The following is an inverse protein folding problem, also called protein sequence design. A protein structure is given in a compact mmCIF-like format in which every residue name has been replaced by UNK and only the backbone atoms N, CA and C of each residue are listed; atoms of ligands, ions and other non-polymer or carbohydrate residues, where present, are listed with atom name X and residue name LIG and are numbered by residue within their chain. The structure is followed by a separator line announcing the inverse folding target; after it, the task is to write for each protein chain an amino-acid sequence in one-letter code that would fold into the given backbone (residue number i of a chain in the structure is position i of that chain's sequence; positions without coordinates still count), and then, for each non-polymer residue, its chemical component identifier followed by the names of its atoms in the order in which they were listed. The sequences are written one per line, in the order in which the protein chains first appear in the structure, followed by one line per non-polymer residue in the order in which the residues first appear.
data_IF_792801744337
#
_entry.id   IF_792801744337
#
_cell.length_a   1.000
_cell.length_b   1.000
_cell.length_c   1.000
_cell.angle_alpha   90.00
_cell.angle_beta   90.00
_cell.angle_gamma   90.00
#
_symmetry.space_group_name_H-M   'P 1'
#
loop_
_entity.id
_entity.type
_entity.pdbx_description
1 polymer ?
#
# COMPACT_ATOMS: atom_id res chain seq x y z
N UNK A 1 23.61 -14.53 1.82
CA UNK A 1 22.60 -14.50 1.07
C UNK A 1 22.89 -15.72 1.09
N UNK A 2 20.82 -16.04 0.42
CA UNK A 2 20.77 -17.31 0.44
C UNK A 2 19.81 -17.25 -0.73
N UNK A 3 19.29 -18.94 -0.62
CA UNK A 3 18.69 -19.71 -1.66
C UNK A 3 17.65 -20.28 -1.54
N UNK A 4 16.61 -21.09 -2.56
CA UNK A 4 15.95 -21.62 -2.54
C UNK A 4 15.21 -22.29 -3.49
N UNK A 5 15.03 -23.33 -4.32
CA UNK A 5 14.77 -24.18 -5.73
C UNK A 5 13.30 -23.72 -5.45
N UNK A 6 12.50 -22.96 -6.74
CA UNK A 6 11.39 -22.50 -7.10
C UNK A 6 10.17 -23.87 -6.52
N UNK A 7 10.11 -25.26 -6.94
CA UNK A 7 10.40 -26.58 -6.67
C UNK A 7 10.17 -26.87 -5.04
N UNK A 8 10.76 -25.76 -4.13
CA UNK A 8 10.56 -25.82 -2.73
C UNK A 8 10.07 -25.19 -2.27
N UNK A 9 9.27 -24.49 -2.98
CA UNK A 9 8.35 -23.04 -2.42
C UNK A 9 7.41 -23.49 -1.43
N UNK A 10 6.52 -24.69 -1.54
CA UNK A 10 6.06 -25.11 -0.34
C UNK A 10 6.68 -25.23 0.84
N UNK A 11 7.18 -26.20 0.83
CA UNK A 11 8.30 -26.45 1.98
C UNK A 11 8.84 -24.83 2.52
N UNK A 12 9.15 -24.12 1.86
CA UNK A 12 9.36 -22.53 2.81
C UNK A 12 8.06 -21.89 3.43
N UNK A 13 7.20 -21.92 2.74
CA UNK A 13 5.68 -21.35 3.16
C UNK A 13 4.87 -22.02 4.13
N UNK A 14 4.80 -23.65 4.57
CA UNK A 14 5.02 -24.78 5.96
C UNK A 14 6.17 -23.95 6.94
N UNK A 15 7.28 -24.12 6.38
CA UNK A 15 7.97 -23.05 7.56
C UNK A 15 7.99 -22.03 8.02
N UNK A 16 7.65 -21.10 6.95
CA UNK A 16 7.39 -19.22 7.68
C UNK A 16 5.70 -19.65 8.16
N UNK A 17 4.83 -20.49 8.18
CA UNK A 17 3.68 -20.83 8.55
C UNK A 17 4.12 -21.43 9.95
N UNK A 18 4.71 -21.94 10.26
CA UNK A 18 4.96 -22.94 11.71
C UNK A 18 5.98 -21.33 12.58
N UNK A 19 6.01 -20.17 12.26
CA UNK A 19 6.79 -19.40 12.81
C UNK A 19 5.31 -18.08 12.87
N UNK A 20 4.56 -18.07 12.31
CA UNK A 20 3.41 -17.10 12.62
C UNK A 20 2.13 -16.65 10.97
N UNK A 21 1.32 -16.22 11.57
CA UNK A 21 0.50 -16.02 10.30
C UNK A 21 1.01 -15.55 9.05
N UNK A 22 1.23 -16.55 7.79
CA UNK A 22 1.40 -16.10 6.78
C UNK A 22 0.73 -15.79 5.95
N UNK A 23 0.79 -14.47 5.20
CA UNK A 23 0.01 -14.23 3.98
C UNK A 23 0.52 -13.89 2.47
N UNK A 24 0.38 -14.40 1.46
CA UNK A 24 0.71 -14.63 0.16
C UNK A 24 -0.33 -14.03 -0.88
N UNK A 25 0.39 -13.45 -1.98
CA UNK A 25 -0.33 -13.29 -3.04
C UNK A 25 -1.00 -14.56 -3.75
N UNK A 26 -2.05 -14.36 -3.28
CA UNK A 26 -3.68 -15.58 -3.95
C UNK A 26 -4.33 -15.38 -4.91
N UNK A 27 -4.44 -16.10 -5.43
CA UNK A 27 -5.89 -16.00 -6.63
C UNK A 27 -6.90 -16.76 -5.38
N UNK A 28 -8.03 -15.79 -6.09
CA UNK A 28 -9.77 -15.48 -5.12
C UNK A 28 -10.58 -16.20 -6.12
N UNK A 29 -11.64 -16.62 -5.87
CA UNK A 29 -12.88 -17.20 -6.32
C UNK A 29 -13.04 -16.50 -7.47
N UNK A 30 -12.65 -15.18 -7.88
CA UNK A 30 -13.05 -14.32 -8.63
C UNK A 30 -12.11 -14.21 -9.94
N UNK A 31 -10.66 -14.74 -10.03
CA UNK A 31 -9.66 -14.70 -10.48
C UNK A 31 -8.57 -13.45 -10.21
N UNK A 32 -8.69 -13.02 -9.29
CA UNK A 32 -8.08 -11.49 -9.06
C UNK A 32 -7.09 -12.55 -7.68
N UNK A 33 -5.67 -11.75 -7.96
CA UNK A 33 -4.76 -11.72 -6.66
C UNK A 33 -4.78 -11.08 -5.67
N UNK A 34 -5.08 -11.78 -4.29
CA UNK A 34 -4.33 -10.47 -3.18
C UNK A 34 -4.09 -11.44 -2.17
N UNK A 35 -3.70 -10.20 -1.96
CA UNK A 35 -2.85 -11.16 0.10
C UNK A 35 -3.90 -11.68 1.16
N UNK A 36 -3.44 -13.25 1.13
CA UNK A 36 -4.24 -13.86 1.96
C UNK A 36 -3.24 -14.95 2.88
N UNK A 37 -4.31 -14.95 3.54
CA UNK A 37 -3.68 -16.17 5.03
C UNK A 37 -3.22 -17.32 4.18
N UNK A 38 -2.10 -17.81 4.03
CA UNK A 38 -1.52 -19.49 3.54
C UNK A 38 -2.32 -20.32 3.97
N UNK A 39 -2.74 -21.10 2.74
CA UNK A 39 -3.67 -22.39 2.88
C UNK A 39 -2.96 -23.73 2.12
N UNK A 40 -2.77 -24.62 2.05
CA UNK A 40 -2.16 -25.75 1.12
C UNK A 40 -2.88 -26.17 0.02
N UNK A 41 -4.24 -25.60 -0.13
CA UNK A 41 -4.95 -25.86 -1.11
C UNK A 41 -4.96 -24.52 -1.92
N UNK A 42 -4.22 -23.37 -1.16
CA UNK A 42 -3.82 -21.65 -2.13
C UNK A 42 -3.48 -21.89 -3.13
N UNK A 43 -4.04 -21.40 -4.48
CA UNK A 43 -3.54 -20.86 -5.69
C UNK A 43 -2.41 -19.60 -5.49
N UNK A 44 -1.10 -20.01 -5.05
CA UNK A 44 -0.07 -18.85 -4.31
C UNK A 44 0.47 -18.41 -6.25
N UNK A 45 0.00 -17.25 -6.32
CA UNK A 45 0.80 -16.02 -7.76
C UNK A 45 1.98 -15.28 -7.00
N UNK A 46 3.02 -15.75 -7.09
CA UNK A 46 4.04 -15.16 -5.94
C UNK A 46 4.81 -14.30 -7.24
N UNK A 47 4.96 -14.57 -8.64
CA UNK A 47 5.24 -13.43 -9.77
C UNK A 47 4.16 -12.67 -10.09
N UNK A 48 2.98 -12.63 -9.26
CA UNK A 48 2.46 -11.54 -9.85
C UNK A 48 2.42 -10.25 -9.90
N UNK A 49 2.57 -9.22 -11.45
CA UNK A 49 3.19 -8.19 -11.23
C UNK A 49 2.95 -7.18 -10.24
N UNK A 50 0.92 -7.35 -9.86
CA UNK A 50 0.49 -6.38 -9.28
C UNK A 50 -0.61 -7.25 -8.66
N UNK A 51 -0.97 -7.05 -7.47
CA UNK A 51 -1.83 -7.75 -6.36
C UNK A 51 -3.63 -6.36 -6.83
N UNK A 52 -4.78 -6.86 -6.84
CA UNK A 52 -5.91 -6.48 -7.07
C UNK A 52 -5.86 -5.07 -5.61
N UNK A 53 -4.78 -5.95 -4.41
CA UNK A 53 -5.37 -4.54 -4.25
C UNK A 53 -4.15 -4.80 -2.48
N UNK A 54 -3.15 -3.68 -2.21
CA UNK A 54 -2.14 -3.57 -1.69
C UNK A 54 -1.90 -4.50 -0.42
N UNK A 55 -0.97 -5.00 0.00
CA UNK A 55 -1.11 -5.84 1.13
C UNK A 55 -1.55 -4.52 2.66
N UNK A 56 -2.27 -3.55 2.28
CA UNK A 56 -2.16 -2.37 3.57
C UNK A 56 -3.26 -2.79 4.41
N UNK A 57 -4.40 -3.96 4.27
CA UNK A 57 -4.85 -4.25 5.14
C UNK A 57 -4.47 -4.82 6.30
N UNK A 58 -3.36 -5.70 6.16
CA UNK A 58 -2.11 -5.81 6.99
C UNK A 58 -2.46 -5.01 8.34
N UNK A 59 -2.01 -4.06 8.22
CA UNK A 59 -1.50 -3.02 8.96
C UNK A 59 -2.56 -1.69 9.65
N UNK A 60 -3.46 -1.86 8.68
CA UNK A 60 -4.66 -0.83 7.98
C UNK A 60 -6.18 -1.42 7.59
N UNK A 61 -6.73 -2.68 8.27
CA UNK A 61 -7.76 -3.53 8.24
C UNK A 61 -9.14 -2.87 7.59
N UNK A 62 -10.12 -3.31 6.78
CA UNK A 62 -10.47 -2.39 5.74
C UNK A 62 -11.74 -2.01 6.85
N UNK A 63 -12.33 -3.32 7.84
CA UNK A 63 -12.67 -2.47 8.92
C UNK A 63 -12.08 -3.38 10.52
N UNK A 64 -12.17 -2.34 11.61
CA UNK A 64 -11.53 -2.98 12.95
C UNK A 64 -12.34 -2.52 13.68
N UNK A 65 -12.98 -3.45 15.03
CA UNK A 65 -13.11 -2.70 16.08
C UNK A 65 -12.31 -2.28 17.43
N UNK A 66 -12.25 -1.31 17.73
CA UNK A 66 -11.94 -0.95 18.53
C UNK A 66 -11.97 -0.25 19.85
N UNK A 67 -13.10 -0.36 20.31
CA UNK A 67 -13.73 -0.47 22.00
C UNK A 67 -14.86 -1.38 21.95
N UNK A 68 -15.28 -1.93 23.30
CA UNK A 68 -16.33 -2.54 23.37
C UNK A 68 -16.78 -2.17 24.38
N UNK A 69 -17.83 -1.00 24.53
CA UNK A 69 -18.79 -0.84 25.60
C UNK A 69 -20.26 -2.03 26.08
N UNK A 70 -19.62 -2.49 27.44
CA UNK A 70 -20.88 -2.94 28.06
C UNK A 70 -21.07 -2.61 29.38
N UNK A 71 -22.76 -2.52 29.34
CA UNK A 71 -23.52 -2.23 29.84
C UNK A 71 -24.55 -3.09 30.70
N UNK A 72 -24.72 -2.84 32.08
CA UNK A 72 -25.46 -3.71 33.37
C UNK A 72 -26.05 -2.79 34.24
N UNK A 73 -27.03 -2.33 34.07
CA UNK A 73 -27.96 -1.75 34.79
C UNK A 73 -27.48 -0.37 34.50
N UNK A 74 -26.51 0.32 35.34
CA UNK A 74 -25.58 1.31 35.73
C UNK A 74 -24.13 1.65 35.39
N UNK A 75 -23.57 0.50 35.64
CA UNK A 75 -22.17 0.19 35.16
C UNK A 75 -22.31 0.01 33.86
N UNK A 76 -21.00 0.52 33.41
CA UNK A 76 -20.12 0.78 31.80
C UNK A 76 -18.83 0.19 31.76
N UNK A 77 -18.44 -1.03 31.53
CA UNK A 77 -17.37 -2.05 31.33
C UNK A 77 -16.81 -1.01 29.78
N UNK A 78 -15.72 -0.86 29.58
CA UNK A 78 -14.84 -0.89 28.62
C UNK A 78 -13.89 -1.69 28.15
N UNK A 79 -14.06 -2.39 26.96
CA UNK A 79 -12.80 -3.15 26.57
C UNK A 79 -12.14 -2.54 25.50
N UNK A 80 -10.85 -2.56 25.17
CA UNK A 80 -10.16 -2.61 24.11
C UNK A 80 -9.77 -3.60 23.47
N UNK A 81 -10.27 -3.27 22.08
CA UNK A 81 -9.99 -4.66 21.11
C UNK A 81 -8.25 -4.39 20.32
N UNK A 82 -7.01 -4.69 21.57
CA UNK A 82 -5.95 -4.64 20.82
C UNK A 82 -5.60 -5.60 19.60
N UNK A 83 -5.01 -5.60 18.63
CA UNK A 83 -4.62 -7.06 18.63
C UNK A 83 -4.08 -8.21 18.54
N UNK A 84 -4.31 -9.26 18.81
CA UNK A 84 -3.75 -10.60 19.76
C UNK A 84 -2.28 -10.61 19.13
N UNK A 85 -1.47 -10.96 20.46
CA UNK A 85 0.06 -10.97 19.85
C UNK A 85 0.45 -11.97 19.39
N UNK A 86 1.30 -12.24 18.22
CA UNK A 86 1.44 -12.57 17.27
C UNK A 86 2.30 -12.71 15.90
N UNK A 87 3.38 -13.39 15.35
CA UNK A 87 3.92 -12.47 14.42
C UNK A 87 3.12 -12.91 13.12
N UNK A 88 3.41 -12.30 12.54
CA UNK A 88 2.66 -11.95 10.80
C UNK A 88 3.49 -11.55 9.66
N UNK A 89 3.28 -12.37 9.19
CA UNK A 89 4.38 -12.66 7.71
C UNK A 89 3.83 -12.14 6.32
N UNK A 90 4.07 -11.41 5.67
CA UNK A 90 3.83 -11.03 4.71
C UNK A 90 4.81 -11.09 3.39
N UNK A 91 4.93 -12.13 2.44
CA UNK A 91 6.01 -12.48 1.45
C UNK A 91 5.36 -12.25 0.18
N UNK A 92 5.92 -11.16 -0.56
CA UNK A 92 5.61 -11.34 -2.16
C UNK A 92 5.55 -9.56 -1.90
N UNK A 93 5.48 -8.85 -1.27
CA UNK A 93 5.56 -7.36 -1.33
C UNK A 93 6.15 -6.68 -1.85
N UNK A 94 6.14 -6.10 -3.33
CA UNK A 94 6.50 -5.01 -3.96
C UNK A 94 7.10 -3.92 -3.30
N UNK A 95 8.14 -3.48 -4.13
CA UNK A 95 8.56 -2.15 -3.39
C UNK A 95 7.65 -0.82 -3.92
N UNK A 96 6.79 -0.59 -4.53
CA UNK A 96 5.91 0.37 -4.19
C UNK A 96 4.65 0.23 -2.98
N UNK A 97 4.34 -1.48 -2.79
CA UNK A 97 3.49 -1.34 -1.32
C UNK A 97 4.92 -1.18 -0.06
N UNK A 98 5.76 -1.73 -0.36
CA UNK A 98 7.10 -1.54 0.87
C UNK A 98 6.98 0.07 1.14
N UNK A 99 6.78 0.94 -0.16
CA UNK A 99 6.95 2.28 0.01
C UNK A 99 5.94 3.21 0.75
N UNK A 100 4.82 2.41 0.40
CA UNK A 100 3.35 2.77 0.87
C UNK A 100 3.34 2.88 2.41
N UNK A 101 3.93 1.48 2.66
CA UNK A 101 3.70 1.33 4.60
C UNK A 101 4.82 2.40 4.91
N UNK A 102 5.96 2.92 4.98
CA UNK A 102 6.59 3.78 5.45
C UNK A 102 5.79 5.52 5.46
N UNK A 103 4.85 5.79 4.07
CA UNK A 103 3.91 6.89 4.16
C UNK A 103 2.95 6.61 5.14
N UNK A 104 2.51 5.46 5.28
CA UNK A 104 1.26 5.15 6.29
C UNK A 104 1.71 5.64 7.72
N UNK A 105 3.15 4.79 8.17
CA UNK A 105 4.06 5.16 9.27
C UNK A 105 4.01 6.01 9.52
N UNK A 106 4.11 7.29 8.65
CA UNK A 106 4.17 8.96 8.84
C UNK A 106 2.90 9.56 9.26
N UNK A 107 1.47 8.80 8.99
CA UNK A 107 0.34 9.45 9.39
C UNK A 107 0.41 8.51 10.94
N UNK A 108 -0.05 7.31 11.05
CA UNK A 108 -0.24 6.61 11.90
C UNK A 108 1.05 6.64 13.23
N UNK A 109 1.88 6.21 12.92
CA UNK A 109 2.98 6.39 14.41
C UNK A 109 3.89 8.02 14.36
N UNK A 110 3.02 8.99 14.04
CA UNK A 110 3.14 10.84 14.42
C UNK A 110 1.95 10.87 15.56
N UNK A 111 3.13 11.53 16.81
CA UNK A 111 1.87 11.46 17.75
C UNK A 111 0.08 12.71 17.38
N UNK A 112 -1.00 12.10 18.26
CA UNK A 112 -0.94 10.83 18.94
C UNK A 112 -0.67 9.38 17.91
N UNK A 113 -0.10 8.95 18.56
CA UNK A 113 0.22 7.35 17.73
C UNK A 113 -1.02 6.36 17.83
N UNK A 114 -1.48 6.29 16.80
CA UNK A 114 -2.31 4.65 17.05
C UNK A 114 -2.03 3.48 17.05
N UNK A 115 -2.13 3.19 18.20
CA UNK A 115 -1.87 2.07 18.88
C UNK A 115 -2.22 0.78 17.85
N UNK A 116 -3.26 0.13 17.62
CA UNK A 116 -3.88 -0.31 16.94
C UNK A 116 -2.57 -0.97 15.01
N UNK A 117 -2.41 0.11 14.91
CA UNK A 117 -1.55 0.18 13.32
C UNK A 117 -0.23 -0.23 13.90
N UNK A 118 0.17 0.49 14.99
CA UNK A 118 1.77 0.04 15.80
C UNK A 118 2.07 -1.35 15.82
N UNK A 119 0.61 -1.80 16.80
CA UNK A 119 0.84 -3.19 16.98
C UNK A 119 1.10 -3.80 16.11
N UNK A 120 0.43 -3.50 15.01
CA UNK A 120 0.66 -4.68 13.79
C UNK A 120 1.72 -4.60 13.03
N UNK A 121 2.06 -2.81 13.25
CA UNK A 121 3.45 -2.95 12.35
C UNK A 121 4.59 -3.86 12.86
N UNK A 122 4.88 -3.38 14.47
CA UNK A 122 5.58 -4.26 15.13
C UNK A 122 5.79 -5.56 15.22
N UNK A 123 4.65 -6.45 14.88
CA UNK A 123 4.87 -7.65 14.90
C UNK A 123 4.88 -8.14 13.65
N UNK A 124 5.09 -7.29 12.39
CA UNK A 124 5.04 -7.44 11.16
C UNK A 124 6.36 -8.08 10.67
N UNK A 125 7.37 -9.10 9.92
CA UNK A 125 8.01 -9.37 9.23
C UNK A 125 7.31 -9.24 7.79
N UNK A 126 8.41 -7.88 7.16
CA UNK A 126 7.94 -8.11 5.63
C UNK A 126 9.15 -8.57 4.51
N UNK A 127 8.76 -9.46 3.83
CA UNK A 127 9.91 -10.41 2.55
C UNK A 127 9.02 -9.66 1.63
N UNK A 128 9.67 -8.88 0.78
CA UNK A 128 9.88 -8.38 -0.27
C UNK A 128 10.17 -9.02 -1.66
N UNK A 129 9.37 -8.85 -2.51
CA UNK A 129 9.91 -9.58 -3.99
C UNK A 129 10.22 -8.27 -5.24
N UNK A 130 11.29 -8.22 -5.53
CA UNK A 130 12.25 -7.43 -6.21
C UNK A 130 10.82 -7.71 -8.06
N UNK A 131 10.49 -6.40 -8.43
CA UNK A 131 9.62 -6.63 -9.74
C UNK A 131 10.36 -6.85 -10.62
N UNK A 132 9.71 -8.25 -11.49
CA UNK A 132 10.51 -8.56 -12.84
C UNK A 132 9.15 -8.46 -13.88
N UNK A 133 8.44 -8.10 -13.44
CA UNK A 133 7.69 -7.84 -14.78
C UNK A 133 6.54 -6.44 -14.83
N UNK A 134 6.92 -5.39 -14.92
CA UNK A 134 6.17 -3.81 -14.59
C UNK A 134 4.77 -3.69 -15.11
N UNK A 135 3.60 -3.89 -14.88
CA UNK A 135 2.77 -3.57 -15.88
C UNK A 135 2.93 -1.98 -16.51
N UNK A 136 1.53 -2.15 -17.36
CA UNK A 136 1.61 -0.24 -18.63
C UNK A 136 1.39 0.52 -17.51
N UNK A 137 1.00 0.37 -16.71
CA UNK A 137 0.54 1.63 -15.51
C UNK A 137 1.44 2.29 -14.19
N UNK A 138 2.73 1.04 -14.87
CA UNK A 138 3.36 1.60 -13.60
C UNK A 138 4.01 2.87 -13.66
N UNK A 139 4.55 3.53 -12.41
CA UNK A 139 5.44 4.59 -12.51
C UNK A 139 5.63 5.05 -11.22
N UNK A 140 6.54 3.68 -10.54
CA UNK A 140 7.12 4.36 -9.52
C UNK A 140 8.48 4.54 -9.42
N UNK A 141 9.03 4.59 -10.52
CA UNK A 141 10.42 5.39 -10.74
C UNK A 141 10.52 7.11 -10.12
N UNK A 142 8.74 7.70 -10.99
CA UNK A 142 8.90 9.00 -10.28
C UNK A 142 8.68 9.42 -8.81
N UNK A 143 8.29 8.23 -7.95
CA UNK A 143 8.87 9.08 -6.93
C UNK A 143 9.79 8.55 -6.24
N UNK A 144 11.28 7.66 -6.92
CA UNK A 144 12.49 7.75 -7.02
C UNK A 144 12.16 6.11 -5.97
N UNK A 145 11.46 5.26 -6.37
CA UNK A 145 10.89 3.91 -6.10
C UNK A 145 11.64 3.07 -6.70
N UNK A 146 13.10 2.04 -6.59
CA UNK A 146 14.06 1.14 -6.88
C UNK A 146 12.90 0.12 -7.29
N UNK A 147 12.16 -0.58 -8.56
CA UNK A 147 11.33 -1.47 -8.06
C UNK A 147 11.48 -3.12 -7.88
N UNK A 148 13.16 -2.95 -8.48
CA UNK A 148 13.92 -4.12 -7.96
C UNK A 148 14.40 -4.68 -6.63
N UNK A 149 14.36 -3.78 -6.01
CA UNK A 149 14.98 -3.11 -4.37
C UNK A 149 13.84 -2.80 -3.54
N UNK A 150 12.92 -4.01 -3.30
CA UNK A 150 11.64 -3.47 -2.35
C UNK A 150 12.11 -2.94 -0.35
N UNK A 151 12.13 -2.37 -0.31
CA UNK A 151 12.48 -1.65 1.25
C UNK A 151 11.60 -2.75 2.25
N UNK A 152 12.52 -3.35 2.98
CA UNK A 152 11.64 -4.86 3.50
C UNK A 152 12.56 -5.39 4.65
N UNK A 153 11.70 -6.51 5.47
CA UNK A 153 12.71 -7.10 6.29
C UNK A 153 13.99 -7.73 5.63
N UNK A 154 13.12 -8.74 4.39
CA UNK A 154 13.74 -9.73 3.19
C UNK A 154 13.39 -9.30 2.19
N UNK A 155 14.78 -8.98 1.26
CA UNK A 155 14.95 -8.93 -0.23
C UNK A 155 14.65 -10.04 -1.17
N UNK A 156 13.88 -10.81 -1.45
CA UNK A 156 13.74 -11.78 -2.30
C UNK A 156 13.57 -11.32 -3.67
N UNK A 157 14.43 -12.28 -5.14
CA UNK A 157 14.27 -12.51 -6.11
C UNK A 157 14.14 -14.00 -6.70
N UNK A 158 12.87 -13.46 -8.10
CA UNK A 158 12.77 -15.14 -8.80
C UNK A 158 13.62 -14.96 -10.30
N UNK A 159 14.99 -15.39 -10.04
CA UNK A 159 16.13 -15.21 -10.66
C UNK A 159 16.03 -16.98 -11.00
N UNK A 160 15.90 -17.02 -12.56
CA UNK A 160 16.00 -18.46 -13.26
C UNK A 160 14.58 -19.20 -12.35
N UNK A 161 15.56 -20.62 -12.08
CA UNK A 161 14.73 -21.75 -11.14
C UNK A 161 15.02 -21.63 -9.52
N UNK A 162 15.02 -20.43 -9.24
CA UNK A 162 15.33 -20.08 -7.98
C UNK A 162 14.70 -19.24 -7.10
N UNK A 163 14.53 -18.80 -6.13
CA UNK A 163 14.32 -17.85 -5.42
C UNK A 163 15.44 -17.19 -4.38
N UNK A 164 15.93 -16.28 -4.86
CA UNK A 164 17.08 -15.59 -3.93
C UNK A 164 16.64 -14.64 -2.88
N UNK A 165 17.17 -15.02 -1.69
CA UNK A 165 17.19 -14.48 -0.40
C UNK A 165 17.96 -13.43 0.11
N UNK A 166 17.91 -12.33 0.54
CA UNK A 166 18.64 -11.06 1.78
C UNK A 166 18.12 -10.97 2.95
N UNK A 167 18.50 -11.43 3.73
CA UNK A 167 17.99 -10.04 5.29
C UNK A 167 18.71 -8.94 4.95
N UNK A 168 17.61 -8.05 5.54
CA UNK A 168 18.06 -6.17 5.09
C UNK A 168 18.21 -5.58 6.71
N UNK A 169 17.11 -6.19 7.70
CA UNK A 169 16.92 -5.73 9.14
C UNK A 169 16.88 -6.92 10.36
N UNK A 170 17.25 -6.24 11.31
CA UNK A 170 17.53 -7.62 12.21
C UNK A 170 16.42 -8.94 12.50
N UNK A 171 14.88 -8.13 11.97
CA UNK A 171 13.89 -8.93 12.37
C UNK A 171 14.07 -10.35 10.92
N UNK A 172 14.66 -9.57 9.86
CA UNK A 172 15.03 -10.56 9.21
C UNK A 172 15.66 -10.94 9.02
N UNK A 173 16.59 -10.46 9.59
CA UNK A 173 18.30 -11.89 10.51
C UNK A 173 17.56 -13.07 11.36
N UNK A 174 16.71 -12.48 12.12
CA UNK A 174 16.39 -13.61 12.89
C UNK A 174 15.70 -14.27 11.97
N UNK A 175 14.84 -14.11 11.27
CA UNK A 175 13.97 -14.81 10.03
C UNK A 175 14.66 -15.90 9.39
N UNK A 176 15.71 -15.16 8.86
CA UNK A 176 16.68 -16.43 7.69
C UNK A 176 17.57 -16.99 8.51
N UNK A 177 18.00 -16.73 10.31
CA UNK A 177 18.52 -17.89 11.01
C UNK A 177 17.84 -18.89 11.28
N UNK A 178 16.46 -19.34 11.40
CA UNK A 178 15.62 -19.76 11.36
C UNK A 178 15.38 -20.90 10.64
N UNK A 179 15.26 -20.45 9.12
CA UNK A 179 14.69 -21.13 7.78
C UNK A 179 16.04 -21.44 7.50
N UNK A 180 17.11 -21.13 8.27
CA UNK A 180 18.76 -21.92 7.67
C UNK A 180 18.42 -22.98 8.66
N UNK A 181 18.55 -23.22 9.73
CA UNK A 181 18.52 -23.92 10.97
C UNK A 181 17.90 -24.85 10.84
N UNK A 182 16.60 -24.89 10.28
CA UNK A 182 15.48 -26.23 9.68
C UNK A 182 15.95 -26.51 8.25
N UNK A 183 16.98 -26.08 7.29
CA UNK A 183 17.47 -26.58 6.12
C UNK A 183 16.65 -26.33 5.09
N UNK A 184 15.96 -24.87 4.98
CA UNK A 184 14.99 -24.37 3.83
C UNK A 184 15.58 -23.55 3.20
N UNK A 185 16.71 -22.50 3.44
CA UNK A 185 17.32 -22.11 2.96
C UNK A 185 18.95 -22.91 2.87
N UNK A 186 19.38 -22.11 1.60
CA UNK A 186 20.80 -23.01 1.45
C UNK A 186 21.50 -21.76 0.98
N UNK A 187 22.88 -21.61 1.56
CA UNK A 187 23.49 -20.36 0.80
C UNK A 187 23.93 -20.02 -0.69
N UNK A 188 23.89 -19.20 -0.68
CA UNK A 188 23.75 -18.66 -2.57
C UNK A 188 25.19 -18.85 -3.26
N UNK A 189 25.25 -19.24 -4.01
CA UNK A 189 26.42 -19.33 -5.30
C UNK A 189 26.42 -17.88 -5.91
N UNK A 190 27.98 -17.44 -6.58
CA UNK A 190 28.28 -16.76 -6.89
C UNK A 190 27.16 -16.14 -8.62
N UNK A 191 27.03 -17.48 -8.85
CA UNK A 191 25.80 -17.34 -10.38
C UNK A 191 24.43 -16.59 -10.05
N UNK A 192 23.82 -16.94 -8.38
CA UNK A 192 22.26 -16.52 -7.98
C UNK A 192 23.02 -15.00 -7.89
N UNK A 193 24.14 -14.37 -7.76
CA UNK A 193 24.14 -13.14 -7.90
C UNK A 193 24.01 -12.34 -9.22
N UNK A 194 24.80 -13.04 -9.99
CA UNK A 194 24.89 -12.65 -11.43
C UNK A 194 23.22 -12.68 -11.74
N UNK A 195 22.11 -13.44 -11.63
CA UNK A 195 20.97 -13.88 -11.85
C UNK A 195 20.33 -12.32 -11.25
N UNK A 196 20.23 -12.12 -10.30
CA UNK A 196 19.73 -11.10 -9.30
C UNK A 196 20.14 -9.55 -10.33
N UNK A 197 21.37 -9.28 -10.62
CA UNK A 197 22.05 -8.43 -11.53
C UNK A 197 21.03 -8.31 -12.78
N UNK A 198 21.53 -9.23 -13.81
CA UNK A 198 20.47 -9.30 -14.89
C UNK A 198 18.85 -9.07 -14.75
N UNK A 199 17.94 -9.68 -13.86
CA UNK A 199 17.06 -9.42 -13.12
C UNK A 199 16.78 -7.95 -13.17
N UNK A 200 17.88 -7.15 -12.40
CA UNK A 200 17.55 -6.04 -11.65
C UNK A 200 17.51 -4.94 -13.05
N UNK A 201 18.51 -5.13 -14.26
CA UNK A 201 18.63 -4.83 -15.31
C UNK A 201 17.50 -4.97 -16.12
N UNK A 202 17.00 -6.01 -16.34
CA UNK A 202 15.95 -5.89 -17.49
C UNK A 202 14.92 -5.30 -17.05
N UNK A 203 14.43 -5.44 -15.34
CA UNK A 203 13.03 -4.59 -14.88
C UNK A 203 13.56 -3.23 -15.07
N UNK A 204 14.86 -2.47 -15.30
CA UNK A 204 15.22 -1.14 -15.62
C UNK A 204 14.93 -1.10 -17.23
N UNK A 205 15.28 -2.07 -17.87
CA UNK A 205 14.76 -1.53 -19.33
C UNK A 205 13.32 -2.14 -19.50
N UNK A 206 12.57 -3.01 -18.83
CA UNK A 206 11.27 -3.00 -19.33
C UNK A 206 11.07 -1.27 -18.59
N UNK A 207 10.89 -1.09 -17.78
CA UNK A 207 10.24 0.44 -17.14
C UNK A 207 10.72 1.62 -17.85
N UNK A 208 11.51 1.38 -18.67
CA UNK A 208 12.34 2.28 -19.86
C UNK A 208 11.35 2.48 -20.75
N UNK A 209 11.06 1.80 -21.15
CA UNK A 209 9.79 1.59 -22.37
C UNK A 209 8.43 1.84 -21.87
N UNK A 210 8.21 1.68 -21.03
CA UNK A 210 6.51 1.40 -20.41
C UNK A 210 5.86 3.10 -21.14
N UNK A 211 4.48 3.11 -21.08
CA UNK A 211 3.88 4.35 -21.48
C UNK A 211 4.44 6.01 -20.39
N UNK A 212 4.46 5.46 -19.01
CA UNK A 212 4.60 6.02 -18.09
C UNK A 212 6.26 6.35 -17.84
N UNK A 213 6.80 6.03 -18.76
CA UNK A 213 8.89 6.27 -18.20
C UNK A 213 9.04 7.48 -18.06
N UNK A 214 8.63 8.60 -18.71
CA UNK A 214 9.10 9.84 -19.07
C UNK A 214 8.27 10.55 -17.83
N UNK A 215 7.34 10.21 -17.09
CA UNK A 215 6.41 10.93 -16.11
C UNK A 215 7.35 11.11 -15.20
N UNK A 216 7.55 12.37 -14.42
CA UNK A 216 7.38 13.30 -13.29
C UNK A 216 7.09 14.04 -12.65
N UNK A 217 6.78 14.26 -11.17
CA UNK A 217 5.54 14.82 -10.64
C UNK A 217 7.06 16.41 -10.64
N UNK A 218 5.90 17.54 -10.90
CA UNK A 218 6.94 18.75 -10.77
C UNK A 218 6.64 18.78 -9.66
N UNK A 219 7.95 19.55 -8.85
CA UNK A 219 7.91 20.26 -7.36
C UNK A 219 7.51 21.94 -7.31
N UNK A 220 7.27 22.28 -8.86
CA UNK A 220 6.97 23.59 -8.53
C UNK A 220 5.30 23.75 -8.03
N UNK A 221 4.44 22.42 -8.45
CA UNK A 221 2.99 21.89 -7.42
C UNK A 221 2.78 22.31 -6.38
N UNK A 222 3.81 22.23 -5.30
CA UNK A 222 4.09 22.33 -4.28
C UNK A 222 4.99 23.76 -3.88
N UNK A 223 4.88 24.58 -4.43
CA UNK A 223 5.50 25.84 -4.24
C UNK A 223 4.75 27.26 -3.85
N UNK A 224 3.39 27.04 -4.45
CA UNK A 224 1.86 28.07 -4.69
C UNK A 224 1.15 26.60 -4.25
N UNK A 225 0.70 26.43 -3.00
CA UNK A 225 -0.71 25.92 -2.61
C UNK A 225 -1.90 26.35 -3.36
N UNK A 226 -1.68 28.23 -3.17
CA UNK A 226 -3.03 29.13 -3.09
C UNK A 226 -3.64 28.54 -4.74
N UNK A 227 -2.29 28.97 -5.74
CA UNK A 227 -2.39 29.14 -6.53
C UNK A 227 -3.02 27.51 -7.42
N UNK A 228 -2.40 26.22 -7.07
CA UNK A 228 -2.70 25.14 -7.40
C UNK A 228 -3.99 24.98 -6.93
N UNK A 229 -4.64 25.61 -5.42
CA UNK A 229 -6.04 25.28 -4.78
C UNK A 229 -6.92 25.71 -5.74
N UNK A 230 -6.88 27.33 -5.99
CA UNK A 230 -7.90 27.82 -6.92
C UNK A 230 -7.73 27.79 -8.32
N UNK A 231 -6.85 26.87 -9.13
CA UNK A 231 -7.23 26.90 -10.36
C UNK A 231 -8.49 26.50 -10.65
N UNK A 232 -8.88 27.36 -11.56
CA UNK A 232 -10.43 26.94 -12.91
C UNK A 232 -9.60 25.42 -13.54
N UNK A 233 -9.09 24.58 -13.65
CA UNK A 233 -8.36 23.70 -13.96
C UNK A 233 -9.40 22.28 -13.57
N UNK A 234 -9.66 22.47 -12.42
CA UNK A 234 -10.50 21.58 -11.35
C UNK A 234 -11.46 20.95 -11.85
N UNK A 235 -12.90 22.04 -12.51
CA UNK A 235 -13.83 21.85 -12.80
C UNK A 235 -14.11 21.15 -14.12
N UNK A 236 -12.77 21.36 -14.89
CA UNK A 236 -12.86 20.62 -16.55
C UNK A 236 -12.24 19.10 -15.47
N UNK A 237 -11.53 18.80 -15.30
CA UNK A 237 -10.81 17.54 -14.71
C UNK A 237 -11.97 16.37 -13.59
N UNK A 238 -12.55 17.80 -12.72
CA UNK A 238 -13.95 16.45 -12.29
C UNK A 238 -14.73 16.20 -12.90
N UNK A 239 -15.33 17.25 -14.00
CA UNK A 239 -16.74 16.89 -14.90
C UNK A 239 -16.57 15.59 -15.02
N UNK A 240 -15.45 14.77 -15.72
CA UNK A 240 -15.71 13.68 -16.65
C UNK A 240 -15.47 12.44 -14.83
N UNK A 241 -15.12 12.55 -13.51
CA UNK A 241 -15.60 11.78 -12.71
C UNK A 241 -16.93 11.43 -12.27
N UNK A 242 -16.94 9.86 -11.91
CA UNK A 242 -17.83 9.26 -11.11
C UNK A 242 -18.13 9.76 -10.08
N UNK A 243 -16.93 10.35 -9.34
CA UNK A 243 -17.11 9.83 -7.75
C UNK A 243 -17.30 8.72 -7.11
N UNK A 244 -17.04 7.28 -7.64
CA UNK A 244 -17.25 5.88 -7.40
C UNK A 244 -15.97 5.51 -6.05
N UNK A 245 -14.97 6.24 -5.72
CA UNK A 245 -14.14 6.54 -4.69
C UNK A 245 -13.25 4.90 -5.11
N UNK A 246 -13.08 4.14 -6.15
CA UNK A 246 -12.21 3.03 -6.54
C UNK A 246 -11.19 3.23 -6.39
N UNK A 247 -10.75 4.53 -6.53
CA UNK A 247 -9.16 4.71 -7.03
C UNK A 247 -8.52 5.30 -5.23
N UNK A 248 -9.37 5.28 -4.20
CA UNK A 248 -8.70 5.85 -3.09
C UNK A 248 -9.46 4.33 -2.18
N UNK A 249 -9.86 3.37 -2.86
CA UNK A 249 -10.14 1.48 -2.05
C UNK A 249 -8.80 1.35 -2.43
N UNK A 250 -8.65 0.95 -3.79
CA UNK A 250 -7.32 0.41 -4.21
C UNK A 250 -5.76 1.33 -3.80
N UNK A 251 -6.07 2.20 -3.27
CA UNK A 251 -4.59 3.11 -3.15
C UNK A 251 -3.57 2.53 -2.11
N UNK A 252 -2.76 1.69 -1.73
CA UNK A 252 -1.93 1.93 -1.27
C UNK A 252 -1.62 2.72 0.22
N UNK A 253 -1.68 4.05 -0.40
CA UNK A 253 -1.31 5.04 0.65
C UNK A 253 -2.55 6.10 1.53
N UNK A 254 -3.87 5.70 0.70
CA UNK A 254 -5.25 6.14 1.09
C UNK A 254 -5.52 5.19 2.37
N UNK A 255 -5.41 7.17 3.71
CA UNK A 255 -5.68 6.29 4.89
C UNK A 255 -6.99 7.00 5.37
N UNK A 256 -8.09 7.43 4.73
CA UNK A 256 -9.00 7.91 4.78
C UNK A 256 -9.87 7.06 5.51
N UNK A 257 -10.81 7.58 7.12
CA UNK A 257 -11.47 6.43 7.69
C UNK A 257 -12.86 7.00 8.31
N UNK A 258 -13.65 6.68 8.89
CA UNK A 258 -14.70 6.94 9.53
C UNK A 258 -14.59 5.76 11.08
N UNK A 259 -15.35 6.17 11.76
CA UNK A 259 -15.55 5.86 13.59
C UNK A 259 -16.66 5.59 13.64
N UNK A 260 -17.36 4.62 13.60
CA UNK A 260 -19.12 4.57 13.74
C UNK A 260 -18.84 3.37 15.31
N UNK A 261 -20.49 3.67 16.04
CA UNK A 261 -20.59 2.52 16.88
C UNK A 261 -21.75 1.81 16.26
N UNK A 262 -21.40 0.86 16.30
CA UNK A 262 -22.97 -0.87 15.85
C UNK A 262 -23.01 -1.25 17.77
N UNK A 263 -24.75 -1.35 17.57
CA UNK A 263 -25.45 -1.90 18.94
C UNK A 263 -25.68 -3.05 18.92
N UNK A 264 -24.83 -3.82 19.32
CA UNK A 264 -25.18 -5.20 19.18
C UNK A 264 -26.08 -5.85 19.51
N UNK A 265 -26.69 -5.70 20.82
CA UNK A 265 -27.01 -5.68 21.95
C UNK A 265 -27.71 -4.73 22.74
N UNK A 266 -29.05 -4.84 23.51
CA UNK A 266 -29.00 -3.76 24.43
C UNK A 266 -28.14 -3.15 25.58
N UNK A 267 -27.23 -4.22 25.70
CA UNK A 267 -26.18 -3.98 26.92
C UNK A 267 -24.80 -4.02 26.17
N UNK A 268 -24.53 -4.40 24.69
CA UNK A 268 -23.06 -4.49 24.19
C UNK A 268 -23.38 -3.26 22.88
N UNK A 269 -22.20 -2.59 22.77
CA UNK A 269 -22.06 -1.81 21.71
C UNK A 269 -20.94 -1.50 21.25
N UNK A 270 -20.20 -1.80 19.82
CA UNK A 270 -19.16 -1.81 19.53
C UNK A 270 -18.71 -0.65 18.89
N UNK A 271 -17.28 0.01 19.44
CA UNK A 271 -17.08 1.37 18.10
C UNK A 271 -15.98 0.91 17.47
N UNK A 272 -16.16 0.83 15.93
CA UNK A 272 -15.10 0.51 14.87
C UNK A 272 -14.51 1.52 14.24
N UNK A 273 -13.90 1.30 13.62
CA UNK A 273 -13.33 2.12 12.23
C UNK A 273 -13.51 1.43 10.92
N UNK A 274 -13.71 2.10 9.95
CA UNK A 274 -13.64 1.59 8.74
C UNK A 274 -13.23 2.51 7.68
N UNK A 275 -12.74 1.45 6.26
CA UNK A 275 -12.51 2.79 5.26
C UNK A 275 -13.17 3.61 4.95
N UNK A 276 -13.09 4.77 4.44
CA UNK A 276 -13.44 5.85 3.65
C UNK A 276 -13.43 6.60 2.92
N UNK A 277 -13.65 7.55 2.69
CA UNK A 277 -12.82 7.94 1.29
C UNK A 277 -12.97 10.15 1.47
N UNK A 278 -12.30 10.16 0.95
CA UNK A 278 -12.43 11.69 0.56
C UNK A 278 -12.62 11.88 -0.64
N UNK A 279 -13.76 11.11 -1.65
CA UNK A 279 -14.29 11.66 -2.35
C UNK A 279 -15.56 11.14 -2.04
N UNK A 280 -16.23 10.65 -1.48
CA UNK A 280 -17.30 10.48 -0.68
C UNK A 280 -18.54 11.70 -0.46
N UNK A 281 -19.68 12.08 -0.78
CA UNK A 281 -20.19 12.94 -0.09
C UNK A 281 -20.12 13.25 0.96
N UNK A 282 -20.42 12.28 2.04
CA UNK A 282 -20.62 12.61 3.66
C UNK A 282 -19.64 12.10 4.45
N UNK A 283 -18.39 11.91 3.79
CA UNK A 283 -17.20 12.11 4.69
C UNK A 283 -16.25 12.90 5.58
N UNK A 284 -16.69 14.31 5.21
CA UNK A 284 -16.51 15.67 5.97
C UNK A 284 -17.80 15.95 6.29
N UNK A 285 -18.84 15.20 6.35
CA UNK A 285 -20.15 15.76 6.99
C UNK A 285 -20.01 16.06 8.34
N UNK A 286 -20.15 17.18 9.06
CA UNK A 286 -20.18 17.41 10.39
C UNK A 286 -21.80 18.04 10.68
N UNK A 287 -21.57 18.65 12.09
CA UNK A 287 -22.96 19.01 12.37
C UNK A 287 -23.67 20.30 11.77
N UNK A 288 -22.55 20.84 11.21
CA UNK A 288 -22.70 22.38 10.77
C UNK A 288 -22.82 22.25 9.01
N UNK A 289 -22.78 20.82 8.82
CA UNK A 289 -23.23 20.67 7.36
C UNK A 289 -21.25 20.43 6.34
N UNK A 290 -21.40 20.10 5.63
CA UNK A 290 -20.08 19.65 4.47
C UNK A 290 -19.12 21.21 4.47
N UNK A 291 -18.45 21.07 4.05
CA UNK A 291 -16.93 21.63 3.44
C UNK A 291 -16.73 21.60 2.72
N UNK A 292 -16.80 20.49 2.29
CA UNK A 292 -17.07 19.56 0.39
C UNK A 292 -18.05 19.32 -0.10
N UNK A 293 -18.97 20.11 -0.19
CA UNK A 293 -20.38 19.80 -1.15
C UNK A 293 -20.37 19.76 -2.04
N UNK A 294 -19.33 20.16 -3.28
CA UNK A 294 -19.70 19.84 -4.77
C UNK A 294 -18.18 18.51 -4.90
N UNK A 295 -18.65 17.84 -6.08
CA UNK A 295 -17.87 16.93 -6.87
C UNK A 295 -16.19 17.68 -6.81
N UNK A 296 -16.09 18.58 -7.46
CA UNK A 296 -15.23 19.03 -7.06
C UNK A 296 -14.13 19.37 -6.28
N UNK A 297 -14.60 20.12 -5.33
CA UNK A 297 -14.02 19.89 -3.84
C UNK A 297 -13.28 19.11 -3.42
N UNK A 298 -14.49 17.67 -3.68
CA UNK A 298 -13.86 16.00 -3.27
C UNK A 298 -12.39 15.70 -4.18
N UNK A 299 -13.10 15.81 -5.66
CA UNK A 299 -12.01 15.22 -6.34
C UNK A 299 -10.66 16.49 -6.53
N UNK A 300 -10.71 17.43 -6.24
CA UNK A 300 -9.52 18.40 -5.86
C UNK A 300 -8.68 18.03 -4.39
N UNK A 301 -9.54 17.94 -3.31
CA UNK A 301 -9.02 17.54 -2.22
C UNK A 301 -8.18 15.95 -2.06
N UNK A 302 -8.46 15.26 -3.36
CA UNK A 302 -7.95 13.99 -3.33
C UNK A 302 -6.34 14.18 -3.85
N UNK A 303 -6.06 14.69 -4.60
CA UNK A 303 -5.32 15.27 -6.04
C UNK A 303 -4.01 16.36 -4.71
N UNK A 304 -4.89 17.38 -4.86
CA UNK A 304 -4.06 18.52 -3.57
C UNK A 304 -3.33 17.62 -1.88
N UNK A 305 -4.42 16.86 -1.57
CA UNK A 305 -3.50 16.02 -0.39
C UNK A 305 -2.33 14.71 -1.08
N UNK A 306 -2.44 14.57 -2.27
CA UNK A 306 -1.32 13.60 -2.49
C UNK A 306 0.05 14.13 -3.21
N UNK A 307 -0.81 15.57 -3.20
CA UNK A 307 0.84 15.83 -4.64
C UNK A 307 1.06 17.63 -3.83
N UNK A 308 0.38 18.02 -3.26
CA UNK A 308 0.80 19.19 -2.41
C UNK A 308 1.02 19.22 -0.91
N UNK A 309 0.01 18.96 0.09
CA UNK A 309 0.07 18.93 1.45
C UNK A 309 0.74 18.20 1.84
N UNK A 310 0.39 17.15 1.46
CA UNK A 310 1.23 15.81 2.01
C UNK A 310 2.99 16.11 1.99
N UNK A 311 3.58 16.65 0.57
CA UNK A 311 5.03 16.63 0.33
C UNK A 311 5.01 18.30 1.66
N UNK A 312 4.14 18.99 1.33
CA UNK A 312 4.76 20.26 2.32
C UNK A 312 4.92 19.63 3.71
N UNK A 313 4.02 18.44 4.28
CA UNK A 313 4.56 18.46 6.06
C UNK A 313 5.22 17.32 6.27
N UNK A 314 5.85 16.52 4.97
CA UNK A 314 6.34 15.52 4.96
C UNK A 314 7.81 15.35 4.27
N UNK A 315 8.53 16.25 4.51
CA UNK A 315 9.80 16.90 3.70
C UNK A 315 10.22 16.55 2.35
N UNK A 316 8.83 16.82 1.82
CA UNK A 316 8.69 16.24 0.01
C UNK A 316 8.56 15.36 -0.66
N UNK A 317 7.88 14.42 0.55
CA UNK A 317 7.64 13.08 -0.10
C UNK A 317 6.47 12.93 -0.57
N UNK A 318 5.87 12.50 -1.44
CA UNK A 318 4.25 12.65 -2.13
C UNK A 318 3.94 11.35 -1.40
N UNK A 319 2.05 10.93 -0.84
CA UNK A 319 1.38 10.51 -0.88
C UNK A 319 0.75 9.46 -1.74
N UNK A 320 2.19 9.21 -2.85
CA UNK A 320 1.83 8.46 -3.79
C UNK A 320 3.11 7.42 -3.92
N UNK A 321 2.83 6.62 -4.55
CA UNK A 321 4.18 5.51 -4.97
C UNK A 321 4.00 4.97 -6.58
N UNK A 322 3.25 5.33 -7.45
CA UNK A 322 3.66 5.17 -8.67
C UNK A 322 2.67 4.01 -8.98
N UNK A 323 2.39 3.03 -8.10
CA UNK A 323 1.82 1.38 -8.42
C UNK A 323 0.66 1.21 -9.68
N UNK A 324 -0.30 2.32 -10.16
CA UNK A 324 -0.75 2.47 -11.33
C UNK A 324 -1.93 1.96 -10.94
N UNK A 325 -2.92 1.07 -9.57
CA UNK A 325 -3.74 0.60 -9.37
C UNK A 325 -4.56 1.15 -9.95
N UNK A 326 -4.50 2.46 -9.53
CA UNK A 326 -5.93 3.68 -9.57
C UNK A 326 -6.13 3.76 -10.89
N UNK A 327 -5.23 3.96 -11.93
CA UNK A 327 -5.22 4.21 -13.44
C UNK A 327 -5.78 2.84 -14.16
N UNK A 328 -5.25 1.28 -13.38
CA UNK A 328 -6.20 0.55 -13.90
C UNK A 328 -7.83 0.11 -14.23
N UNK A 329 -8.17 0.36 -12.29
CA UNK A 329 -9.69 0.47 -12.31
C UNK A 329 -10.04 1.51 -12.23
N UNK A 330 -9.69 2.65 -12.67
CA UNK A 330 -10.65 3.97 -13.13
C UNK A 330 -11.42 3.30 -14.22
N UNK A 331 -12.89 3.58 -14.64
CA UNK A 331 -13.66 3.36 -15.52
C UNK A 331 -13.96 4.13 -16.54
N UNK A 332 -13.62 5.63 -16.25
CA UNK A 332 -13.76 6.63 -16.87
C UNK A 332 -12.08 6.64 -17.59
N UNK A 333 -10.89 6.11 -16.96
CA UNK A 333 -9.80 6.38 -17.20
C UNK A 333 -9.03 8.29 -16.80
N UNK A 334 -9.54 8.53 -15.45
CA UNK A 334 -9.16 9.62 -15.42
C UNK A 334 -8.29 9.78 -13.88
N UNK A 335 -7.17 10.01 -14.01
CA UNK A 335 -6.22 9.46 -12.94
C UNK A 335 -4.61 10.69 -12.60
N UNK A 336 -4.30 10.04 -11.66
CA UNK A 336 -3.69 11.33 -10.96
C UNK A 336 -2.46 11.99 -12.11
N UNK A 337 -1.98 10.60 -12.93
CA UNK A 337 -0.64 11.52 -14.07
C UNK A 337 -1.49 12.23 -15.04
N UNK A 338 -2.63 12.11 -15.68
CA UNK A 338 -3.75 12.98 -16.16
C UNK A 338 -3.62 14.35 -15.50
N UNK A 339 -4.29 14.58 -13.67
CA UNK A 339 -4.01 15.41 -12.93
C UNK A 339 -2.85 16.11 -12.89
N UNK A 340 -1.52 15.28 -12.88
CA UNK A 340 -0.46 15.92 -12.36
C UNK A 340 -0.24 16.84 -13.52
N UNK A 341 -0.02 16.35 -14.95
CA UNK A 341 0.60 16.86 -16.70
C UNK A 341 -0.70 18.05 -17.05
N UNK A 342 -2.05 17.81 -16.07
CA UNK A 342 -3.06 19.45 -16.38
C UNK A 342 -2.74 20.10 -15.58
N UNK A 343 -2.57 20.16 -14.27
CA UNK A 343 -2.04 21.23 -13.13
C UNK A 343 -1.18 21.61 -13.67
N UNK A 344 0.21 21.16 -14.33
CA UNK A 344 1.50 21.61 -14.84
C UNK A 344 1.23 22.32 -16.06
N UNK A 345 0.35 22.11 -17.33
CA UNK A 345 0.11 22.81 -18.18
C UNK A 345 -0.30 24.27 -18.27
N UNK A 346 -1.34 24.02 -16.86
CA UNK A 346 -2.41 25.58 -16.23
C UNK A 346 -1.65 26.66 -15.81
N UNK A 347 -0.46 26.19 -14.93
CA UNK A 347 0.26 27.20 -14.46
C UNK A 347 1.35 27.84 -15.90
N UNK A 348 1.81 27.30 -16.53
CA UNK A 348 2.37 27.19 -17.54
C UNK A 348 1.83 28.80 -18.64
N UNK A 349 0.57 28.53 -18.69
CA UNK A 349 -0.33 29.25 -19.06
C UNK A 349 -0.79 30.93 -18.46
N UNK A 350 -0.26 30.41 -17.39
CA UNK A 350 -0.77 32.10 -16.38
C UNK A 350 0.02 32.98 -16.24
N UNK A 351 1.36 32.43 -16.57
CA UNK A 351 2.44 33.25 -16.41
C UNK A 351 2.59 34.14 -18.12
N UNK A 352 2.03 34.37 -18.91
CA UNK A 352 2.12 34.59 -20.30
C UNK A 352 0.90 35.16 -20.18
#
# INVERSE_FOLDING_TARGET
MYKIAKEKLPKLYAALQNIGTLLLPCKNKSGHVDFAPYREDAEVVLDAPLTNRSAKDVFFPQVENLLIFKTSGKELALEQNIPPAGVTIVMGVRACDARSFKILDKVFLKAPVDTYYKTRREQCVLIGLGCSAPEETCFCHAFGIDASAPETDVQTWLAGEELCWQAVTAKGEELTAKLVEGGVLAEAEAASAKAISEQKEQTQKILSVLPLHDFKVNDELTKDELKVFHSKIWEQLAAGCLSCCTCTYVCPTCHCYDIRDYQETEERTQRYRCWDSCMAKDFTLMAHGSPRKTKVERFRQRYMHKLVYFPENNDGEYACVGCGRCLQKCPVQLNIVKVAKALEKAEVKQDV
#
